data_IF_658015472022
#
_entry.id   IF_658015472022
#
_cell.length_a   1.000
_cell.length_b   1.000
_cell.length_c   1.000
_cell.angle_alpha   90.00
_cell.angle_beta   90.00
_cell.angle_gamma   90.00
#
_symmetry.space_group_name_H-M   'P 1'
#
loop_
_entity.id
_entity.type
_entity.pdbx_description
1 polymer ?
#
# COMPACT_ATOMS: atom_id res chain seq x y z
N UNK A 1 -5.18 -26.19 -10.41
CA UNK A 1 -4.37 -26.67 -9.62
C UNK A 1 -4.66 -26.65 -8.28
N UNK A 2 -3.75 -27.65 -7.82
CA UNK A 2 -4.23 -28.01 -6.14
C UNK A 2 -3.94 -27.04 -4.98
N UNK A 3 -4.76 -27.05 -3.89
CA UNK A 3 -3.97 -26.02 -3.10
C UNK A 3 -2.71 -25.79 -2.82
N UNK A 4 -1.90 -27.02 -2.28
CA UNK A 4 -0.64 -27.49 -2.02
C UNK A 4 0.29 -26.92 -2.66
N UNK A 5 -0.32 -27.27 -3.96
CA UNK A 5 0.82 -27.06 -5.08
C UNK A 5 1.00 -25.38 -5.49
N UNK A 6 -0.34 -24.08 -4.90
CA UNK A 6 -0.65 -23.07 -4.62
C UNK A 6 0.60 -22.49 -3.60
N UNK A 7 0.14 -22.88 -2.25
CA UNK A 7 1.02 -22.84 -1.23
C UNK A 7 2.36 -22.98 -1.74
N UNK A 8 3.06 -24.52 -1.86
CA UNK A 8 4.28 -24.25 -2.13
C UNK A 8 5.08 -23.53 -3.05
N UNK A 9 4.57 -23.10 -4.24
CA UNK A 9 5.06 -22.09 -5.26
C UNK A 9 5.21 -20.88 -4.61
N UNK A 10 4.03 -20.41 -3.55
CA UNK A 10 4.73 -19.11 -2.99
C UNK A 10 5.29 -19.13 -1.66
N UNK A 11 6.10 -20.35 -1.54
CA UNK A 11 7.11 -20.74 -0.85
C UNK A 11 7.87 -21.05 -1.27
N UNK A 12 8.23 -20.95 -2.39
CA UNK A 12 9.35 -21.05 -3.48
C UNK A 12 9.46 -19.40 -4.14
N UNK A 13 8.31 -18.82 -4.26
CA UNK A 13 8.34 -17.58 -4.55
C UNK A 13 9.45 -16.72 -2.99
N UNK A 14 8.95 -17.11 -2.22
CA UNK A 14 9.71 -16.40 -1.04
C UNK A 14 11.15 -16.83 -1.11
N UNK A 15 11.55 -17.46 -0.73
CA UNK A 15 12.81 -18.18 -1.03
C UNK A 15 13.47 -17.45 -2.07
N UNK A 16 13.24 -17.49 -3.28
CA UNK A 16 13.76 -16.51 -4.29
C UNK A 16 13.87 -14.54 -4.35
N UNK A 17 12.62 -14.49 -3.10
CA UNK A 17 13.40 -12.95 -3.35
C UNK A 17 14.15 -12.99 -1.54
N UNK A 18 14.08 -13.93 -0.67
CA UNK A 18 15.21 -13.97 0.21
C UNK A 18 16.55 -14.17 -0.30
N UNK A 19 16.70 -15.08 -1.06
CA UNK A 19 18.30 -15.24 -1.53
C UNK A 19 18.38 -13.93 -2.37
N UNK A 20 17.75 -13.02 -3.03
CA UNK A 20 17.95 -11.75 -3.68
C UNK A 20 19.31 -11.90 -4.38
N UNK A 21 19.24 -12.95 -5.22
CA UNK A 21 20.27 -13.01 -6.37
C UNK A 21 20.48 -12.20 -7.47
N UNK A 22 21.27 -11.90 -8.10
CA UNK A 22 21.92 -11.27 -9.22
C UNK A 22 20.70 -11.14 -9.79
N UNK A 23 19.73 -12.27 -11.02
CA UNK A 23 18.99 -11.35 -11.48
C UNK A 23 17.70 -10.93 -10.82
N UNK A 24 17.32 -10.79 -9.63
CA UNK A 24 16.05 -10.12 -8.62
C UNK A 24 17.29 -8.92 -8.44
N UNK A 25 18.24 -8.51 -8.21
CA UNK A 25 19.05 -7.44 -8.24
C UNK A 25 18.73 -6.64 -9.39
N UNK A 26 19.20 -6.63 -10.25
CA UNK A 26 18.75 -6.30 -11.98
C UNK A 26 17.54 -6.01 -11.72
N UNK A 27 16.31 -7.01 -12.05
CA UNK A 27 15.10 -6.51 -12.31
C UNK A 27 14.49 -5.26 -11.56
N UNK A 28 15.35 -4.83 -9.62
CA UNK A 28 14.87 -4.22 -8.97
C UNK A 28 15.75 -2.61 -9.21
N UNK A 29 16.96 -2.81 -9.96
CA UNK A 29 17.44 -1.43 -10.32
C UNK A 29 16.99 -1.46 -11.69
N UNK A 30 16.50 -2.25 -12.77
CA UNK A 30 15.81 -1.50 -13.61
C UNK A 30 14.34 -0.74 -13.72
N UNK A 31 13.31 -1.71 -12.53
CA UNK A 31 12.59 -1.14 -12.25
C UNK A 31 12.49 0.23 -11.36
N UNK A 32 13.76 0.68 -10.71
CA UNK A 32 14.36 2.06 -9.79
C UNK A 32 14.39 3.00 -10.96
N UNK A 33 15.26 2.53 -11.83
CA UNK A 33 15.45 3.21 -13.38
C UNK A 33 13.94 3.92 -14.08
N UNK A 34 13.17 2.52 -14.20
CA UNK A 34 11.45 3.24 -15.02
C UNK A 34 10.81 4.23 -14.14
N UNK A 35 11.01 3.73 -13.22
CA UNK A 35 9.92 5.00 -11.80
C UNK A 35 11.16 5.36 -10.87
N UNK A 36 11.01 7.07 -10.62
CA UNK A 36 12.10 7.59 -10.09
C UNK A 36 11.50 7.87 -8.53
N UNK A 37 10.17 7.12 -8.46
CA UNK A 37 9.78 7.33 -6.79
C UNK A 37 10.09 5.18 -6.67
N UNK A 38 10.58 4.57 -7.13
CA UNK A 38 10.83 2.72 -6.54
C UNK A 38 12.49 3.29 -6.17
N UNK A 39 12.56 3.88 -5.13
CA UNK A 39 14.26 3.48 -5.19
C UNK A 39 14.48 1.92 -4.58
N UNK A 40 16.12 1.89 -4.12
CA UNK A 40 16.02 0.12 -4.09
C UNK A 40 15.44 0.15 -2.67
N UNK A 41 15.84 1.59 -2.00
CA UNK A 41 14.85 0.73 0.00
C UNK A 41 13.75 0.66 -0.15
N UNK A 42 13.06 1.31 -1.34
CA UNK A 42 11.48 0.99 -1.11
C UNK A 42 11.05 0.00 -1.45
N UNK A 43 12.03 -0.25 -2.60
CA UNK A 43 11.63 -1.66 -3.54
C UNK A 43 12.09 -2.79 -2.15
N UNK A 44 12.95 -2.69 -1.44
CA UNK A 44 13.39 -3.87 -0.74
C UNK A 44 12.41 -3.77 0.49
N UNK A 45 11.78 -2.64 0.97
CA UNK A 45 10.92 -2.37 1.65
C UNK A 45 9.42 -3.86 1.92
N UNK A 46 9.01 -2.70 0.43
CA UNK A 46 8.21 -3.86 -0.19
C UNK A 46 8.09 -5.07 -0.14
N UNK A 47 9.53 -5.78 -0.63
CA UNK A 47 9.67 -7.53 -0.15
C UNK A 47 10.00 -7.81 0.66
N UNK A 48 10.88 -7.04 1.73
CA UNK A 48 10.64 -7.27 2.75
C UNK A 48 9.32 -7.75 3.63
N UNK A 49 8.15 -7.25 3.54
CA UNK A 49 6.67 -6.35 4.08
C UNK A 49 6.27 -8.10 3.53
N UNK A 50 6.49 -8.47 2.07
CA UNK A 50 5.82 -9.24 1.13
C UNK A 50 6.24 -10.75 2.05
N UNK A 51 7.63 -10.75 2.00
CA UNK A 51 8.10 -11.76 3.35
C UNK A 51 7.54 -12.23 4.46
N UNK A 52 7.78 -11.34 5.31
CA UNK A 52 7.07 -11.45 6.24
C UNK A 52 5.64 -11.29 7.04
N UNK A 53 5.08 -10.88 6.22
CA UNK A 53 3.68 -10.72 6.27
C UNK A 53 3.15 -11.60 5.48
N UNK A 54 3.19 -12.14 3.78
CA UNK A 54 2.04 -12.55 2.98
C UNK A 54 2.46 -13.97 2.92
N UNK A 55 3.87 -14.33 2.79
CA UNK A 55 4.72 -15.32 2.56
C UNK A 55 4.83 -16.26 3.61
N UNK A 56 5.12 -15.88 4.63
CA UNK A 56 5.44 -16.53 6.11
C UNK A 56 4.24 -17.72 5.71
N UNK A 57 4.57 -19.01 5.94
CA UNK A 57 4.26 -20.48 6.12
C UNK A 57 3.04 -20.71 6.96
N UNK A 58 3.58 -20.20 8.05
CA UNK A 58 2.61 -20.44 9.25
C UNK A 58 1.44 -19.72 8.81
N UNK A 59 1.32 -17.97 8.54
CA UNK A 59 0.83 -17.05 8.52
C UNK A 59 -0.51 -17.25 7.08
N UNK A 60 0.31 -18.08 6.24
CA UNK A 60 -0.39 -18.80 4.87
C UNK A 60 -0.98 -20.08 5.17
N UNK A 61 -0.67 -20.52 5.91
CA UNK A 61 -1.84 -21.85 6.44
C UNK A 61 -2.99 -21.38 7.46
N UNK A 62 -2.34 -20.34 8.31
CA UNK A 62 -3.69 -20.29 9.10
C UNK A 62 -4.59 -19.68 8.38
N UNK A 63 -4.15 -18.08 7.47
CA UNK A 63 -4.87 -17.99 6.51
C UNK A 63 -6.42 -18.75 5.23
N UNK A 64 -5.47 -19.62 4.89
CA UNK A 64 -6.40 -20.48 4.08
C UNK A 64 -6.97 -21.31 5.28
N UNK A 65 -6.79 -21.81 6.14
CA UNK A 65 -7.54 -22.65 7.52
C UNK A 65 -8.57 -21.73 7.59
N UNK A 66 -8.78 -20.42 8.04
CA UNK A 66 -9.38 -19.32 8.57
C UNK A 66 -10.49 -19.34 7.04
N UNK A 67 -10.28 -19.35 6.45
CA UNK A 67 -11.47 -19.44 4.78
C UNK A 67 -11.61 -20.46 4.48
N UNK A 68 -11.04 -21.74 5.04
CA UNK A 68 -11.87 -23.05 4.90
C UNK A 68 -11.76 -23.43 3.12
N UNK A 69 -10.14 -23.10 2.68
CA UNK A 69 -9.45 -23.01 1.39
C UNK A 69 -9.88 -24.58 1.13
N UNK A 70 -10.11 -25.05 0.11
CA UNK A 70 -10.05 -26.41 -0.56
C UNK A 70 -9.67 -26.22 -1.94
N UNK A 71 -10.04 -27.94 -2.54
CA UNK A 71 -10.08 -27.70 -4.05
C UNK A 71 -11.16 -27.74 -4.84
N UNK A 72 -12.43 -27.94 -4.01
CA UNK A 72 -13.14 -27.92 -4.85
C UNK A 72 -14.25 -26.58 -5.15
N UNK A 73 -13.52 -25.22 -5.55
CA UNK A 73 -13.75 -24.83 -6.36
C UNK A 73 -14.05 -24.57 -8.27
N UNK A 74 -15.01 -23.73 -8.31
CA UNK A 74 -15.36 -23.52 -10.39
C UNK A 74 -14.38 -22.25 -10.24
N UNK A 75 -13.20 -22.66 -10.84
CA UNK A 75 -12.55 -21.23 -11.29
C UNK A 75 -13.06 -20.88 -12.30
N UNK A 76 -13.12 -18.95 -11.43
CA UNK A 76 -13.37 -18.16 -12.48
C UNK A 76 -12.24 -17.27 -12.83
N UNK A 77 -12.49 -16.19 -13.83
CA UNK A 77 -11.67 -15.43 -14.63
C UNK A 77 -11.52 -14.27 -13.67
N UNK A 78 -10.59 -13.37 -12.85
CA UNK A 78 -10.95 -12.56 -12.23
C UNK A 78 -10.03 -11.05 -12.73
N UNK A 79 -10.35 -10.50 -13.23
CA UNK A 79 -9.56 -9.13 -13.77
C UNK A 79 -9.23 -8.07 -13.04
N UNK A 80 -7.99 -8.23 -12.82
CA UNK A 80 -6.98 -6.65 -11.45
C UNK A 80 -6.50 -6.03 -12.27
N UNK A 81 -6.98 -4.95 -12.33
CA UNK A 81 -6.51 -4.08 -12.56
C UNK A 81 -5.94 -3.06 -11.39
N UNK A 82 -4.48 -3.01 -11.38
CA UNK A 82 -3.32 -3.02 -10.15
C UNK A 82 -2.92 -1.77 -10.43
N UNK A 83 -2.88 -0.58 -9.01
CA UNK A 83 -2.35 0.34 -9.06
C UNK A 83 -0.59 0.62 -9.14
N UNK A 84 0.23 1.44 -9.07
CA UNK A 84 1.57 1.86 -9.09
C UNK A 84 2.25 2.44 -8.33
N UNK A 85 1.59 3.04 -7.41
CA UNK A 85 2.34 4.21 -7.08
C UNK A 85 3.12 4.19 -5.63
N UNK A 86 3.20 2.84 -4.98
CA UNK A 86 4.26 1.96 -4.87
C UNK A 86 4.58 0.79 -4.92
N UNK A 87 5.94 0.41 -4.41
CA UNK A 87 6.37 -1.41 -5.10
C UNK A 87 5.71 -2.21 -5.08
N UNK A 88 5.40 -3.04 -5.78
CA UNK A 88 4.63 -4.40 -5.59
C UNK A 88 3.17 -4.42 -4.77
N UNK A 89 2.57 -3.26 -5.03
CA UNK A 89 1.10 -2.48 -4.75
C UNK A 89 0.08 -3.68 -4.82
N UNK A 90 -0.15 -3.93 -5.94
CA UNK A 90 -0.96 -4.87 -6.13
C UNK A 90 -0.68 -6.90 -5.87
N UNK A 91 0.35 -6.79 -5.06
CA UNK A 91 1.14 -8.16 -4.34
C UNK A 91 -0.41 -8.92 -3.93
N UNK A 92 -1.18 -8.27 -2.74
CA UNK A 92 -1.84 -8.89 -2.13
C UNK A 92 -3.12 -9.43 -2.97
N UNK A 93 -3.56 -8.49 -4.10
CA UNK A 93 -4.88 -9.16 -4.33
C UNK A 93 -4.28 -10.08 -5.61
N UNK A 94 -3.17 -9.93 -6.26
CA UNK A 94 -2.62 -10.98 -6.71
C UNK A 94 -2.43 -12.44 -5.80
N UNK A 95 -2.06 -12.14 -4.90
CA UNK A 95 -1.90 -13.31 -3.62
C UNK A 95 -2.90 -13.87 -3.31
N UNK A 96 -4.56 -12.92 -3.28
CA UNK A 96 -5.90 -13.57 -3.02
C UNK A 96 -6.20 -14.49 -3.98
N UNK A 97 -6.43 -13.55 -5.20
CA UNK A 97 -6.87 -14.65 -6.50
C UNK A 97 -5.74 -15.92 -6.82
N UNK A 98 -5.02 -16.05 -6.60
CA UNK A 98 -4.00 -16.93 -6.43
C UNK A 98 -3.99 -18.10 -5.93
N UNK A 99 -4.20 -17.48 -4.81
CA UNK A 99 -4.64 -18.73 -3.14
C UNK A 99 -6.10 -19.63 -3.05
N UNK A 100 -7.08 -18.65 -3.63
CA UNK A 100 -8.33 -19.19 -4.14
C UNK A 100 -8.40 -19.59 -5.03
N UNK A 101 -7.59 -20.67 -5.80
CA UNK A 101 -7.82 -21.14 -7.67
C UNK A 101 -8.55 -20.64 -8.36
N UNK A 102 -8.73 -19.09 -8.27
CA UNK A 102 -9.50 -18.59 -9.52
C UNK A 102 -8.20 -18.14 -10.63
N UNK A 103 -8.65 -18.33 -11.82
CA UNK A 103 -7.65 -17.71 -12.69
C UNK A 103 -7.55 -16.28 -12.52
N UNK A 104 -6.69 -15.68 -13.28
CA UNK A 104 -6.68 -13.98 -12.67
C UNK A 104 -5.60 -13.48 -14.62
N UNK A 105 -6.73 -12.66 -15.06
CA UNK A 105 -5.95 -11.46 -15.89
C UNK A 105 -5.39 -9.98 -15.50
N UNK A 106 -4.25 -9.93 -15.23
CA UNK A 106 -3.91 -8.70 -14.70
C UNK A 106 -3.82 -7.65 -15.84
N UNK A 107 -4.19 -6.54 -15.60
CA UNK A 107 -3.30 -5.39 -16.20
C UNK A 107 -3.00 -4.50 -15.17
N UNK A 108 -1.36 -4.62 -15.20
CA UNK A 108 -0.72 -4.05 -14.54
C UNK A 108 -0.40 -2.02 -14.79
N UNK A 109 -0.46 -0.97 -13.92
CA UNK A 109 0.19 0.05 -14.41
C UNK A 109 1.43 0.26 -14.68
N UNK A 110 1.57 1.29 -15.69
CA UNK A 110 2.55 1.74 -15.95
C UNK A 110 3.99 2.06 -15.61
N UNK A 111 3.54 2.64 -14.33
CA UNK A 111 4.68 2.53 -13.02
C UNK A 111 5.24 1.46 -12.40
N UNK A 112 4.58 0.34 -12.48
CA UNK A 112 4.85 -0.85 -11.88
C UNK A 112 4.56 -1.98 -12.66
N UNK A 113 4.92 -2.18 -13.70
CA UNK A 113 4.96 -3.18 -14.98
C UNK A 113 6.05 -4.30 -14.63
N UNK A 114 6.79 -3.78 -13.87
CA UNK A 114 8.58 -5.07 -14.15
C UNK A 114 8.41 -5.88 -13.07
N UNK A 115 7.99 -5.44 -11.38
CA UNK A 115 8.71 -6.23 -10.48
C UNK A 115 7.80 -7.32 -10.60
N UNK A 116 6.24 -7.55 -10.51
CA UNK A 116 5.11 -8.17 -10.54
C UNK A 116 5.27 -8.85 -11.51
N UNK A 117 5.47 -8.79 -12.68
CA UNK A 117 5.68 -9.71 -13.85
C UNK A 117 6.43 -10.36 -13.93
N UNK A 118 7.85 -9.58 -13.62
CA UNK A 118 9.12 -10.84 -13.33
C UNK A 118 8.83 -12.20 -12.41
N UNK A 119 8.61 -11.52 -11.10
CA UNK A 119 7.78 -12.63 -10.25
C UNK A 119 6.80 -13.60 -10.75
N UNK A 120 5.74 -13.12 -11.61
CA UNK A 120 5.45 -14.00 -12.22
C UNK A 120 5.84 -15.18 -13.29
N UNK A 121 6.86 -14.35 -14.04
CA UNK A 121 7.83 -15.18 -14.74
C UNK A 121 8.11 -16.30 -14.26
N UNK A 122 8.78 -16.01 -12.96
CA UNK A 122 9.89 -16.59 -12.35
C UNK A 122 9.03 -18.12 -11.96
N UNK A 123 7.71 -17.73 -11.64
CA UNK A 123 6.70 -18.72 -11.30
C UNK A 123 6.25 -19.79 -12.26
N UNK A 124 6.31 -18.74 -13.75
CA UNK A 124 5.82 -19.53 -14.63
C UNK A 124 7.25 -20.82 -15.07
N UNK A 125 8.77 -20.90 -14.86
CA UNK A 125 9.49 -21.42 -14.69
C UNK A 125 9.86 -22.61 -13.98
N UNK A 126 8.80 -22.46 -13.12
CA UNK A 126 9.14 -23.53 -12.06
C UNK A 126 7.43 -24.30 -12.35
N UNK A 127 6.78 -23.99 -12.85
CA UNK A 127 5.42 -24.18 -13.59
C UNK A 127 4.61 -24.14 -14.12
N UNK A 128 4.94 -24.59 -15.55
CA UNK A 128 4.48 -23.88 -16.52
C UNK A 128 2.80 -24.08 -17.04
N UNK A 129 1.98 -24.65 -16.07
CA UNK A 129 0.74 -24.49 -16.74
C UNK A 129 0.54 -23.51 -15.62
N UNK A 130 0.89 -22.73 -15.01
CA UNK A 130 0.33 -21.17 -14.44
C UNK A 130 -0.02 -20.21 -15.27
N UNK A 131 0.62 -20.57 -16.49
CA UNK A 131 0.20 -20.06 -17.63
C UNK A 131 -1.26 -19.90 -18.35
N UNK A 132 -1.75 -20.84 -17.99
CA UNK A 132 -3.54 -21.08 -17.89
C UNK A 132 -4.32 -20.41 -16.68
N UNK A 133 -3.78 -20.01 -15.43
CA UNK A 133 -3.98 -19.81 -14.27
C UNK A 133 -4.13 -17.90 -14.23
N UNK A 134 -2.50 -17.42 -15.21
CA UNK A 134 -2.36 -16.07 -14.82
C UNK A 134 -2.27 -15.99 -15.98
N UNK A 135 -2.78 -14.29 -16.61
CA UNK A 135 -2.44 -13.59 -17.52
C UNK A 135 -2.20 -12.15 -17.53
N UNK A 136 -1.97 -11.43 -18.58
CA UNK A 136 -1.03 -10.07 -18.49
C UNK A 136 -1.90 -9.72 -19.80
N UNK A 137 -3.10 -8.57 -19.64
CA UNK A 137 -3.40 -7.75 -20.41
C UNK A 137 -3.90 -6.39 -20.72
N UNK A 138 -3.48 -5.65 -21.53
CA UNK A 138 -3.51 -3.92 -21.40
C UNK A 138 -4.88 -3.73 -20.93
N UNK A 139 -5.88 -4.35 -21.98
CA UNK A 139 -7.39 -4.31 -21.44
C UNK A 139 -7.85 -5.84 -20.64
N UNK A 140 -8.76 -5.19 -19.83
CA UNK A 140 -9.84 -6.75 -19.43
C UNK A 140 -10.70 -6.90 -20.13
N UNK A 141 -11.46 -7.52 -20.26
CA UNK A 141 -12.38 -8.07 -21.06
C UNK A 141 -12.67 -9.56 -21.02
N UNK A 142 -14.46 -9.69 -20.72
CA UNK A 142 -14.71 -11.23 -20.75
C UNK A 142 -14.18 -11.73 -19.52
N UNK A 143 -14.25 -11.05 -18.34
CA UNK A 143 -13.84 -11.72 -16.98
C UNK A 143 -15.42 -11.92 -15.74
N UNK A 144 -14.98 -12.51 -15.13
CA UNK A 144 -16.65 -13.36 -14.60
C UNK A 144 -16.59 -12.01 -13.31
N UNK A 145 -15.58 -11.58 -12.79
CA UNK A 145 -15.48 -10.66 -11.90
C UNK A 145 -14.40 -9.92 -11.59
N UNK A 146 -14.01 -8.36 -10.94
CA UNK A 146 -13.39 -7.57 -11.08
C UNK A 146 -12.44 -6.75 -9.81
N UNK A 147 -11.48 -7.06 -9.67
CA UNK A 147 -10.62 -6.02 -8.60
C UNK A 147 -9.76 -4.87 -9.21
N UNK A 148 -10.51 -3.54 -8.52
CA UNK A 148 -9.72 -2.72 -9.52
C UNK A 148 -9.35 -1.91 -8.49
N UNK A 149 -7.83 -1.45 -8.01
CA UNK A 149 -7.59 -0.03 -7.45
C UNK A 149 -7.23 0.81 -8.57
N UNK A 150 -7.58 2.43 -7.60
CA UNK A 150 -6.87 3.63 -9.08
C UNK A 150 -7.47 4.76 -8.06
N UNK A 151 -7.20 5.54 -8.66
CA UNK A 151 -7.63 7.60 -8.17
C UNK A 151 -9.20 7.61 -8.22
N UNK A 152 -9.32 8.77 -7.62
CA UNK A 152 -10.84 8.80 -7.76
C UNK A 152 -11.23 9.46 -9.27
N UNK A 153 -10.57 9.57 -9.68
CA UNK A 153 -11.08 9.58 -11.31
C UNK A 153 -11.37 7.93 -12.09
N UNK A 154 -10.12 7.88 -11.89
CA UNK A 154 -9.90 5.91 -12.18
C UNK A 154 -11.05 5.50 -11.80
N UNK A 155 -11.69 5.38 -10.48
CA UNK A 155 -12.32 4.46 -9.97
C UNK A 155 -14.32 4.78 -10.67
N UNK A 156 -13.98 6.10 -11.43
CA UNK A 156 -15.24 6.50 -11.64
C UNK A 156 -15.51 5.53 -12.97
N UNK A 157 -14.70 5.34 -13.83
CA UNK A 157 -14.64 4.29 -15.18
C UNK A 157 -14.70 3.16 -14.90
N UNK A 158 -13.80 2.90 -13.20
CA UNK A 158 -14.00 1.01 -12.98
C UNK A 158 -15.61 0.85 -12.71
N UNK A 159 -16.02 2.23 -12.23
CA UNK A 159 -17.91 2.10 -11.66
C UNK A 159 -18.77 2.12 -13.13
N UNK A 160 -18.54 2.37 -13.77
CA UNK A 160 -19.16 2.98 -14.82
C UNK A 160 -18.86 1.20 -16.03
N UNK A 161 -17.89 0.78 -16.04
CA UNK A 161 -17.43 -0.44 -17.06
C UNK A 161 -17.28 -2.05 -16.07
N UNK A 162 -17.46 -2.08 -14.95
CA UNK A 162 -17.63 -3.00 -13.37
C UNK A 162 -18.56 -3.32 -13.18
N UNK A 163 -19.36 -2.44 -13.25
CA UNK A 163 -20.41 -2.25 -12.40
C UNK A 163 -21.91 -3.75 -12.56
N UNK A 164 -21.67 -4.14 -13.93
CA UNK A 164 -22.41 -5.03 -14.00
C UNK A 164 -21.78 -6.90 -13.88
N UNK A 165 -21.18 -6.57 -13.06
CA UNK A 165 -20.37 -7.71 -12.47
C UNK A 165 -19.97 -7.68 -11.35
N UNK A 166 -19.53 -8.40 -10.82
CA UNK A 166 -19.01 -8.86 -9.00
C UNK A 166 -18.22 -8.35 -9.14
N UNK A 167 -17.61 -7.55 -8.77
CA UNK A 167 -16.49 -6.23 -8.64
C UNK A 167 -16.04 -5.46 -7.32
N UNK A 168 -14.77 -5.64 -6.70
CA UNK A 168 -14.06 -4.41 -5.83
C UNK A 168 -13.80 -3.48 -6.53
N UNK A 169 -14.29 -2.32 -6.11
CA UNK A 169 -13.33 -0.86 -7.26
C UNK A 169 -12.97 -0.17 -5.63
N UNK A 170 -11.73 -0.13 -5.57
CA UNK A 170 -11.20 0.90 -4.75
C UNK A 170 -10.42 1.99 -5.19
N UNK A 171 -10.72 3.11 -4.21
CA UNK A 171 -10.44 3.98 -4.47
C UNK A 171 -9.47 5.11 -3.76
N UNK A 172 -8.89 6.36 -3.72
CA UNK A 172 -8.24 6.90 -3.03
C UNK A 172 -7.94 6.95 -1.59
N UNK A 173 -7.14 6.49 -0.92
CA UNK A 173 -7.98 6.38 0.93
C UNK A 173 -6.47 6.94 1.61
N UNK A 174 -5.86 7.34 2.46
CA UNK A 174 -4.90 7.75 2.75
C UNK A 174 -5.34 7.36 4.63
N UNK A 175 -4.14 7.56 5.60
CA UNK A 175 -4.10 7.20 7.18
C UNK A 175 -3.87 8.44 7.98
N UNK A 176 -4.52 8.32 9.17
CA UNK A 176 -4.04 9.29 9.92
C UNK A 176 -3.52 8.85 11.28
N UNK A 177 -2.90 9.89 11.97
CA UNK A 177 -2.48 9.26 13.65
C UNK A 177 -2.94 10.27 14.30
N UNK A 178 -3.15 9.48 15.75
CA UNK A 178 -3.50 10.14 16.86
C UNK A 178 -2.42 10.12 17.81
N UNK A 179 -1.73 11.75 17.99
CA UNK A 179 -1.13 11.94 19.12
C UNK A 179 -1.15 12.16 20.39
N UNK A 180 -0.96 11.72 21.84
CA UNK A 180 -1.39 12.10 23.03
C UNK A 180 -0.78 13.27 23.96
N UNK A 181 0.04 13.72 23.35
CA UNK A 181 1.57 14.55 23.51
C UNK A 181 2.17 14.32 24.88
N UNK A 182 2.73 12.71 24.88
CA UNK A 182 3.73 12.01 25.42
C UNK A 182 4.21 11.49 24.78
N UNK A 183 4.32 11.01 23.38
CA UNK A 183 5.27 10.21 22.97
C UNK A 183 6.64 10.57 22.79
N UNK A 184 7.10 8.99 23.60
CA UNK A 184 9.01 9.53 23.57
C UNK A 184 9.47 9.35 21.93
N UNK A 185 10.83 10.10 22.11
CA UNK A 185 11.09 9.96 20.65
C UNK A 185 11.70 8.91 19.71
N UNK A 186 11.63 7.88 20.19
CA UNK A 186 11.62 6.13 19.56
C UNK A 186 9.71 6.11 18.56
N UNK A 187 9.29 6.43 19.49
CA UNK A 187 7.59 6.75 18.84
C UNK A 187 7.53 7.55 18.25
N UNK A 188 8.04 8.52 18.61
CA UNK A 188 7.81 9.61 16.78
C UNK A 188 9.31 9.22 16.06
N UNK A 189 9.61 8.81 16.04
CA UNK A 189 10.68 8.26 15.03
C UNK A 189 9.93 6.91 14.16
N UNK A 190 9.40 6.19 14.66
CA UNK A 190 8.55 5.04 14.05
C UNK A 190 7.17 5.56 13.41
N UNK A 191 6.20 6.80 14.29
CA UNK A 191 5.63 7.45 13.34
C UNK A 191 6.06 8.19 12.39
N UNK A 192 7.01 8.74 12.30
CA UNK A 192 8.04 9.24 11.03
C UNK A 192 8.27 8.34 9.81
N UNK A 193 8.11 6.67 9.72
CA UNK A 193 8.55 5.33 9.37
C UNK A 193 7.32 5.71 8.31
N UNK A 194 5.85 6.04 9.42
CA UNK A 194 4.74 5.64 9.13
C UNK A 194 4.37 6.92 7.53
N UNK A 195 4.77 7.98 7.87
CA UNK A 195 4.57 9.26 7.32
C UNK A 195 5.27 9.23 5.88
N UNK A 196 6.82 9.02 6.24
CA UNK A 196 7.50 9.16 5.15
C UNK A 196 7.86 8.05 3.88
N UNK A 197 7.72 6.72 4.42
CA UNK A 197 7.86 5.76 3.58
C UNK A 197 7.31 5.61 2.42
N UNK A 198 7.79 5.04 1.40
CA UNK A 198 7.64 5.17 0.35
C UNK A 198 7.24 6.64 -0.65
N UNK A 199 8.11 7.94 0.56
CA UNK A 199 7.87 8.82 -0.24
C UNK A 199 5.81 9.44 0.43
N UNK A 200 5.48 8.95 1.13
CA UNK A 200 4.19 9.38 1.53
C UNK A 200 2.64 8.86 0.01
N UNK A 201 3.11 8.19 -0.52
CA UNK A 201 2.38 8.53 -1.91
C UNK A 201 1.81 6.92 -1.33
N UNK A 202 2.02 6.62 -0.41
CA UNK A 202 1.13 4.79 -0.04
C UNK A 202 -0.72 5.35 0.65
N UNK A 203 -1.27 4.66 0.52
CA UNK A 203 -3.02 4.48 0.97
C UNK A 203 -2.38 4.86 2.51
N UNK A 204 -1.41 3.61 2.97
CA UNK A 204 -1.49 3.39 4.44
C UNK A 204 -0.54 4.55 5.19
N UNK A 205 0.01 5.41 4.14
CA UNK A 205 0.65 6.79 4.86
C UNK A 205 0.18 7.78 5.58
N UNK A 206 0.80 8.19 6.91
CA UNK A 206 -0.15 8.69 7.77
C UNK A 206 0.23 10.26 7.16
N UNK A 207 -0.99 11.15 6.24
CA UNK A 207 -0.92 12.50 5.62
C UNK A 207 -1.63 13.43 6.88
N UNK A 208 -2.16 13.13 8.04
CA UNK A 208 -2.67 14.12 8.58
C UNK A 208 -2.21 13.53 9.98
N UNK A 209 -1.71 14.44 11.23
CA UNK A 209 -1.96 14.03 12.57
C UNK A 209 -2.99 14.69 13.19
N UNK A 210 -3.52 14.23 14.52
CA UNK A 210 -4.27 14.94 15.35
C UNK A 210 -3.51 15.38 16.70
N UNK A 211 -3.66 16.79 17.23
CA UNK A 211 -2.54 16.54 18.46
C UNK A 211 -3.57 17.26 19.38
N UNK A 212 -3.53 17.21 20.62
CA UNK A 212 -4.07 17.53 21.87
C UNK A 212 -3.59 19.37 21.92
N UNK A 213 -4.15 20.57 22.45
CA UNK A 213 -4.36 21.90 22.91
C UNK A 213 -2.98 22.18 23.12
N UNK A 214 -1.95 23.03 22.67
CA UNK A 214 -0.55 23.14 22.82
C UNK A 214 0.55 22.08 22.87
N UNK A 215 -0.08 21.19 21.86
CA UNK A 215 1.21 20.22 21.67
C UNK A 215 2.65 21.01 20.98
N UNK A 216 3.69 20.64 21.80
CA UNK A 216 5.35 20.99 21.10
C UNK A 216 5.07 19.87 20.11
N UNK A 217 5.59 20.58 18.82
CA UNK A 217 5.89 19.93 17.44
C UNK A 217 7.50 19.78 17.00
N UNK A 218 8.10 20.46 18.25
CA UNK A 218 9.84 20.54 18.32
C UNK A 218 10.42 19.21 18.18
N UNK A 219 10.16 18.00 19.16
CA UNK A 219 10.53 16.69 18.60
C UNK A 219 10.12 15.73 17.77
N UNK A 220 8.56 15.69 17.21
CA UNK A 220 8.36 15.19 16.02
C UNK A 220 8.82 15.85 15.06
N UNK A 221 9.15 17.10 14.53
CA UNK A 221 10.25 17.83 14.01
C UNK A 221 11.48 17.41 13.85
N UNK A 222 12.07 17.10 14.87
CA UNK A 222 13.13 16.33 15.02
C UNK A 222 13.19 15.08 14.49
N UNK A 223 12.18 14.21 14.92
CA UNK A 223 12.14 12.70 14.37
C UNK A 223 11.96 12.56 12.58
N UNK A 224 11.35 13.58 11.98
CA UNK A 224 11.39 14.17 10.52
C UNK A 224 12.80 13.61 10.21
N UNK A 225 14.29 14.00 10.83
CA UNK A 225 15.42 14.46 10.16
C UNK A 225 16.16 13.12 9.43
N UNK A 226 15.42 11.77 10.49
CA UNK A 226 16.07 10.64 9.75
C UNK A 226 15.71 10.45 7.89
N UNK A 227 14.90 11.39 7.74
CA UNK A 227 14.37 11.44 6.28
C UNK A 227 15.11 12.63 5.17
N UNK A 228 16.22 13.18 6.26
CA UNK A 228 16.53 14.88 5.53
C UNK A 228 17.16 14.43 4.60
N UNK A 229 17.78 12.88 4.08
CA UNK A 229 18.24 12.67 2.60
C UNK A 229 17.41 12.73 1.85
N UNK A 230 15.83 13.09 2.07
CA UNK A 230 15.09 13.46 1.07
C UNK A 230 15.11 14.37 -0.01
N UNK A 231 16.13 15.45 0.60
CA UNK A 231 16.24 16.83 -0.01
C UNK A 231 17.09 16.67 -1.49
N UNK A 232 17.91 15.40 -1.04
CA UNK A 232 18.53 14.87 -2.44
C UNK A 232 17.67 14.23 -3.83
N UNK A 233 16.72 13.79 -3.29
CA UNK A 233 15.80 13.62 -4.31
C UNK A 233 14.85 14.22 -4.82
N UNK A 234 15.20 14.68 -6.46
CA UNK A 234 14.96 15.50 -7.22
C UNK A 234 13.55 16.06 -7.22
N UNK A 235 12.63 14.35 -7.35
CA UNK A 235 10.94 14.77 -7.13
C UNK A 235 10.44 15.28 -5.82
N UNK A 236 10.67 14.87 -4.68
CA UNK A 236 10.45 15.14 -3.69
C UNK A 236 11.04 16.58 -3.55
N UNK A 237 12.27 16.70 -3.69
CA UNK A 237 12.61 18.28 -3.63
C UNK A 237 11.39 19.26 -4.11
N UNK A 238 11.34 18.97 -5.32
CA UNK A 238 10.50 19.68 -6.21
C UNK A 238 9.07 19.63 -5.45
N UNK A 239 8.24 19.03 -4.99
CA UNK A 239 6.92 18.87 -4.18
C UNK A 239 7.40 19.64 -3.48
N UNK A 240 8.66 19.58 -2.35
CA UNK A 240 8.38 20.59 -1.06
C UNK A 240 8.70 21.94 -1.42
N UNK A 241 9.33 22.29 -2.67
CA UNK A 241 9.56 23.89 -3.18
C UNK A 241 8.66 24.21 -3.60
N UNK A 242 7.61 23.46 -4.23
CA UNK A 242 6.15 24.03 -4.70
C UNK A 242 5.11 24.44 -3.26
N UNK A 243 4.94 23.32 -2.61
CA UNK A 243 3.96 23.82 -1.13
C UNK A 243 4.53 24.21 -0.70
N UNK A 244 5.89 24.61 -0.16
CA UNK A 244 6.58 25.95 0.69
C UNK A 244 6.32 26.98 -0.08
N UNK A 245 6.25 26.98 -1.21
CA UNK A 245 5.78 28.54 -2.04
C UNK A 245 4.26 28.87 -1.87
N UNK A 246 3.43 27.62 -2.00
CA UNK A 246 1.97 28.08 -1.97
C UNK A 246 2.16 28.39 -0.30
N UNK A 247 1.92 27.91 0.79
CA UNK A 247 2.06 28.74 1.87
C UNK A 247 2.56 29.74 1.81
N UNK A 248 3.91 30.31 1.24
CA UNK A 248 4.17 31.75 1.64
C UNK A 248 3.19 32.89 0.68
N UNK A 249 3.00 32.06 -0.48
CA UNK A 249 2.02 33.15 -1.35
C UNK A 249 0.55 33.63 -0.41
N UNK A 250 0.10 31.82 0.17
CA UNK A 250 -0.84 32.39 0.80
C UNK A 250 -0.98 32.76 2.27
N UNK A 251 0.70 33.33 2.85
CA UNK A 251 0.87 34.11 4.00
C UNK A 251 -0.09 32.94 4.90
N UNK A 252 0.40 31.33 4.83
CA UNK A 252 -0.02 30.74 5.71
C UNK A 252 1.16 30.15 6.71
N UNK A 253 0.64 29.97 8.42
CA UNK A 253 1.95 29.54 9.08
C UNK A 253 2.08 28.75 8.90
N UNK A 254 3.16 27.45 8.75
CA UNK A 254 3.86 26.21 8.47
C UNK A 254 4.90 25.94 9.70
N UNK A 255 5.46 25.01 9.71
CA UNK A 255 6.62 24.58 10.13
C UNK A 255 7.82 23.56 9.30
N UNK A 256 8.50 24.01 9.51
CA UNK A 256 9.21 22.67 9.03
C UNK A 256 11.07 22.42 9.25
N UNK A 257 11.18 20.98 8.86
CA UNK A 257 12.59 20.45 9.31
C UNK A 257 12.98 20.43 7.89
N UNK A 258 13.04 21.55 6.89
CA UNK A 258 13.57 21.62 5.50
C UNK A 258 13.58 20.16 4.52
N UNK A 259 12.51 19.09 4.68
CA UNK A 259 11.76 18.07 3.88
C UNK A 259 10.71 18.12 3.95
N UNK A 260 10.11 18.40 4.77
CA UNK A 260 8.05 18.36 5.43
C UNK A 260 8.04 19.79 5.68
N UNK A 261 7.12 19.70 5.25
CA UNK A 261 5.64 20.76 5.58
C UNK A 261 5.11 20.71 6.48
N UNK A 262 4.89 20.99 8.05
CA UNK A 262 3.94 20.82 8.47
C UNK A 262 2.79 22.23 9.03
N UNK A 263 1.41 21.59 8.39
CA UNK A 263 0.78 22.59 8.21
C UNK A 263 -0.72 22.41 8.89
N UNK A 264 -1.46 23.48 9.46
CA UNK A 264 -2.26 23.00 10.17
C UNK A 264 -3.93 23.02 8.85
N UNK A 265 -4.69 22.03 9.01
CA UNK A 265 -5.48 22.08 7.80
C UNK A 265 -6.77 21.19 8.59
N UNK A 266 -7.50 21.30 7.66
CA UNK A 266 -8.44 19.92 8.02
C UNK A 266 -9.03 19.44 7.07
N UNK A 267 -8.04 18.93 6.10
CA UNK A 267 -8.37 18.10 5.40
C UNK A 267 -7.11 16.90 5.36
N UNK A 268 -7.70 15.60 5.36
CA UNK A 268 -7.32 14.39 6.04
C UNK A 268 -5.69 14.19 4.96
N UNK A 269 -6.18 14.70 3.46
CA UNK A 269 -4.88 14.25 2.39
C UNK A 269 -4.11 15.34 2.46
N UNK A 270 -2.82 15.22 2.75
CA UNK A 270 -1.59 16.21 2.08
C UNK A 270 -0.91 16.06 0.92
N UNK A 271 -0.29 16.85 0.02
CA UNK A 271 0.59 17.08 -0.80
C UNK A 271 1.51 15.77 0.13
N UNK A 272 2.56 15.54 -1.13
CA UNK A 272 4.26 15.01 -0.98
C UNK A 272 4.84 16.04 -0.27
N UNK A 273 5.75 15.51 0.64
CA UNK A 273 6.28 16.21 1.41
C UNK A 273 5.60 17.41 2.75
N UNK A 274 4.46 17.01 2.71
CA UNK A 274 3.71 17.89 3.40
C UNK A 274 3.09 17.10 4.56
N UNK A 275 2.69 17.29 5.87
CA UNK A 275 2.06 16.83 6.84
C UNK A 275 0.82 17.57 7.21
N UNK A 276 -0.11 17.44 7.23
CA UNK A 276 -1.00 17.99 8.25
C UNK A 276 -1.84 17.89 9.38
N UNK A 277 -2.00 18.81 10.11
CA UNK A 277 -2.06 18.71 11.53
C UNK A 277 -3.47 19.55 12.03
N UNK A 278 -3.98 18.93 13.05
CA UNK A 278 -5.15 20.02 13.59
C UNK A 278 -4.94 19.59 15.00
N UNK A 279 -5.89 20.35 15.96
CA UNK A 279 -5.91 20.26 17.50
C UNK A 279 -7.28 19.30 17.60
N UNK A 280 -6.90 18.23 18.82
CA UNK A 280 -8.79 17.80 19.13
C UNK A 280 -8.43 17.98 20.75
N UNK A 281 -9.50 18.35 21.52
CA UNK A 281 -10.28 18.19 22.78
C UNK A 281 -10.25 17.10 23.65
N UNK A 282 -10.70 16.46 22.57
CA UNK A 282 -11.14 14.80 23.06
C UNK A 282 -10.93 13.83 22.38
N UNK A 283 -10.64 12.91 22.63
CA UNK A 283 -9.79 11.53 21.82
C UNK A 283 -11.51 11.26 21.35
N UNK A 284 -12.13 10.60 22.23
CA UNK A 284 -13.27 9.42 21.83
C UNK A 284 -14.25 10.48 21.10
N UNK A 285 -14.06 11.71 21.13
CA UNK A 285 -15.44 12.29 20.24
C UNK A 285 -14.51 12.32 19.28
N UNK A 286 -12.83 12.48 19.05
CA UNK A 286 -12.42 12.11 17.69
C UNK A 286 -12.13 11.06 16.92
N UNK A 287 -12.34 10.06 17.51
CA UNK A 287 -12.71 8.44 17.61
C UNK A 287 -14.09 8.27 16.89
N UNK A 288 -15.09 9.26 17.57
CA UNK A 288 -16.60 8.50 16.86
C UNK A 288 -16.46 9.08 15.45
N UNK A 289 -15.72 10.37 15.15
CA UNK A 289 -15.91 11.32 13.81
C UNK A 289 -14.92 10.50 13.09
N UNK A 290 -13.58 9.84 13.27
CA UNK A 290 -13.13 9.30 12.47
C UNK A 290 -13.10 7.99 11.65
N UNK A 291 -14.00 7.14 12.73
CA UNK A 291 -14.40 5.91 12.40
C UNK A 291 -15.50 5.60 11.00
N UNK A 292 -16.23 6.57 10.84
CA UNK A 292 -16.94 6.84 9.75
C UNK A 292 -16.50 7.42 8.20
N UNK A 293 -15.27 8.12 8.69
CA UNK A 293 -14.68 8.46 7.31
C UNK A 293 -14.22 7.32 6.60
N UNK A 294 -15.18 6.85 5.36
CA UNK A 294 -14.48 6.16 4.00
C UNK A 294 -13.19 6.44 3.82
N UNK A 295 -13.03 7.43 3.88
CA UNK A 295 -11.43 7.96 3.02
C UNK A 295 -9.92 7.29 3.96
N UNK A 296 -10.57 6.92 5.11
CA UNK A 296 -9.24 6.53 6.09
C UNK A 296 -8.98 4.95 5.70
N UNK A 297 -7.74 4.86 5.68
CA UNK A 297 -7.61 3.37 5.85
C UNK A 297 -6.82 2.53 6.75
N UNK A 298 -6.04 3.65 7.20
CA UNK A 298 -6.09 3.15 9.31
C UNK A 298 -5.54 4.39 10.11
N UNK A 299 -5.63 4.43 11.38
CA UNK A 299 -5.04 5.34 12.45
C UNK A 299 -4.02 4.87 12.50
N UNK A 300 -3.05 5.41 13.17
CA UNK A 300 -1.76 5.02 13.47
C UNK A 300 -2.14 5.17 14.92
N UNK A 301 -1.25 4.38 15.80
CA UNK A 301 -1.28 4.71 17.03
C UNK A 301 -2.43 4.44 17.74
N UNK A 302 -4.20 3.83 17.09
CA UNK A 302 -5.29 3.13 17.36
C UNK A 302 -5.73 2.03 17.32
N UNK A 303 -5.62 1.77 15.54
CA UNK A 303 -5.82 0.75 15.00
C UNK A 303 -4.35 -0.05 14.99
N UNK A 304 -3.34 0.51 14.21
CA UNK A 304 -2.12 0.41 14.23
C UNK A 304 -1.02 0.80 14.91
N UNK A 305 0.09 0.18 15.49
CA UNK A 305 0.82 0.39 16.25
C UNK A 305 1.43 1.95 15.20
N UNK A 306 2.28 2.99 15.83
CA UNK A 306 3.65 3.35 15.23
C UNK A 306 4.48 2.62 14.70
N UNK A 307 5.01 2.88 13.17
CA UNK A 307 6.02 1.74 12.57
C UNK A 307 5.34 0.77 11.86
N UNK A 308 3.90 0.41 11.96
CA UNK A 308 3.48 -0.81 11.75
C UNK A 308 2.16 -0.41 10.39
N UNK A 309 2.20 0.89 9.95
CA UNK A 309 1.05 1.51 8.99
C UNK A 309 1.60 0.84 7.66
N UNK A 310 2.31 0.58 7.06
CA UNK A 310 2.93 -0.42 5.97
C UNK A 310 3.53 -1.70 6.01
N UNK A 311 2.94 -2.36 7.17
CA UNK A 311 3.07 -3.68 6.91
C UNK A 311 2.05 -4.48 7.23
N UNK A 312 0.74 -4.51 6.74
CA UNK A 312 -0.21 -4.96 6.42
C UNK A 312 0.16 -6.47 6.34
N UNK A 313 -0.95 -7.10 7.54
CA UNK A 313 -1.49 -8.53 7.77
C UNK A 313 -1.97 -8.93 6.48
N UNK A 314 -2.62 -10.59 6.33
CA UNK A 314 -2.41 -11.37 5.12
C UNK A 314 -4.79 -11.03 4.87
N UNK A 315 -4.65 -10.06 6.59
CA UNK A 315 -6.81 -10.23 6.77
C UNK A 315 -6.67 -8.35 7.15
N UNK A 316 -5.86 -7.64 6.70
CA UNK A 316 -5.50 -6.48 6.19
C UNK A 316 -5.95 -5.92 5.22
N UNK A 317 -7.43 -6.19 4.80
CA UNK A 317 -7.56 -6.05 3.36
C UNK A 317 -7.49 -4.64 3.05
N UNK A 318 -7.49 -4.29 2.07
CA UNK A 318 -7.12 -2.56 1.01
C UNK A 318 -8.93 -2.27 1.39
N UNK A 319 -8.93 -1.08 1.94
CA UNK A 319 -10.50 -0.63 1.50
C UNK A 319 -11.35 -1.30 3.09
N UNK A 320 -10.62 -2.31 4.10
CA UNK A 320 -11.94 -3.17 4.80
C UNK A 320 -12.48 -4.30 4.11
N UNK A 321 -12.55 -4.40 2.38
CA UNK A 321 -13.23 -5.25 1.77
C UNK A 321 -12.38 -6.38 2.30
N UNK A 322 -13.28 -7.12 2.70
CA UNK A 322 -12.54 -8.56 2.59
C UNK A 322 -12.59 -9.23 0.92
N UNK A 323 -11.48 -9.46 0.43
CA UNK A 323 -11.23 -9.84 -0.93
C UNK A 323 -11.18 -11.27 -1.15
N UNK A 324 -10.79 -12.22 0.24
CA UNK A 324 -11.07 -13.42 0.24
C UNK A 324 -12.16 -14.03 0.20
N UNK A 325 -13.58 -13.67 1.39
CA UNK A 325 -14.98 -13.77 0.77
C UNK A 325 -15.59 -13.31 0.17
N UNK A 326 -14.91 -12.28 -0.97
CA UNK A 326 -15.72 -11.76 -2.21
C UNK A 326 -15.44 -12.83 -3.17
N UNK A 327 -13.73 -13.71 -3.18
CA UNK A 327 -13.52 -14.86 -4.16
C UNK A 327 -14.37 -15.96 -3.84
N UNK A 328 -14.29 -15.73 -2.70
CA UNK A 328 -15.59 -16.79 -2.17
C UNK A 328 -17.44 -17.34 -2.93
N UNK A 329 -17.56 -15.90 -2.73
CA UNK A 329 -19.04 -15.96 -3.55
C UNK A 329 -19.11 -15.98 -4.56
N UNK A 330 -18.11 -16.33 -5.71
CA UNK A 330 -17.74 -15.84 -7.08
C UNK A 330 -18.31 -17.42 -7.22
#
# INVERSE_FOLDING_TARGET
>A
MKLQNRIELLLMLREYLEENGEEWQMVKHTASIHNGWFTQEFIDLSVKNIIEEFLSQDKLTNWVNHYHLDDAIVPKNVGIVMAGNIPLVGFHDFLCVFISGHMQTIKLSSKDDILLKHLIKKMYSWEVTLQNYISFASILKGCDAYIATGSNNSARYFDYYFSKYPSIIRKNRTSVAILKGNETTDILEKLSDDIHAFFGLGCRNVTKIFVPQGYDFVLLLQSFNRYKYFADHHKYRNNYDYNLSIQIMNNRFYMTNETTLLVESDALFSPISQLNYSFYSEIDGLLSKLKHKKDIQCIAGIDVPFGKAQCPELVDYADGIDTMQFLLTL
#
